data_IF_083246159522
#
_entry.id   IF_083246159522
#
_cell.length_a   1.000
_cell.length_b   1.000
_cell.length_c   1.000
_cell.angle_alpha   90.00
_cell.angle_beta   90.00
_cell.angle_gamma   90.00
#
_symmetry.space_group_name_H-M   'P 1'
#
loop_
_entity.id
_entity.type
_entity.pdbx_description
1 polymer ?
#
# COMPACT_ATOMS: atom_id res chain seq x y z
N UNK A 1 45.06 27.89 26.70
CA UNK A 1 43.75 28.20 27.88
C UNK A 1 42.62 28.71 26.72
N UNK A 2 42.79 28.40 25.77
CA UNK A 2 41.85 29.18 24.45
C UNK A 2 40.58 27.55 23.34
N UNK A 3 41.08 27.02 24.26
CA UNK A 3 40.89 25.49 23.17
C UNK A 3 39.06 25.01 23.87
N UNK A 4 39.13 25.71 24.97
CA UNK A 4 37.73 25.03 25.72
C UNK A 4 36.29 25.88 25.48
N UNK A 5 36.51 27.19 25.07
CA UNK A 5 35.29 28.13 24.52
C UNK A 5 34.72 27.18 23.01
N UNK A 6 35.69 27.00 22.18
CA UNK A 6 35.26 26.86 21.21
C UNK A 6 34.33 25.13 20.77
N UNK A 7 34.98 24.50 21.88
CA UNK A 7 33.95 23.20 22.00
C UNK A 7 32.63 23.25 22.68
N UNK A 8 32.62 24.15 23.71
CA UNK A 8 31.26 24.81 24.67
C UNK A 8 30.31 25.37 23.47
N UNK A 9 30.96 26.10 22.59
CA UNK A 9 29.68 26.84 21.44
C UNK A 9 29.73 25.72 20.83
N UNK A 10 30.17 24.63 20.21
CA UNK A 10 29.97 23.50 19.59
C UNK A 10 28.81 22.68 19.88
N UNK A 11 29.14 22.57 20.86
CA UNK A 11 28.17 21.25 21.70
C UNK A 11 26.57 22.16 22.05
N UNK A 12 26.87 23.55 22.14
CA UNK A 12 25.52 24.54 22.51
C UNK A 12 25.14 24.96 21.19
N UNK A 13 25.83 24.67 19.93
CA UNK A 13 25.07 24.85 18.99
C UNK A 13 24.28 23.58 18.26
N UNK A 14 25.07 22.39 18.40
CA UNK A 14 24.23 20.96 18.40
C UNK A 14 23.13 20.79 18.89
N UNK A 15 23.08 21.12 19.97
CA UNK A 15 22.06 20.69 21.24
C UNK A 15 20.62 22.13 20.91
N UNK A 16 20.68 23.27 20.25
CA UNK A 16 19.83 24.27 19.99
C UNK A 16 19.25 23.02 18.03
N UNK A 17 20.29 23.16 17.55
CA UNK A 17 19.66 22.26 16.27
C UNK A 17 18.95 21.27 16.14
N UNK A 18 19.71 20.28 17.14
CA UNK A 18 18.74 19.18 17.59
C UNK A 18 17.00 19.64 18.08
N UNK A 19 16.92 20.35 18.99
CA UNK A 19 16.03 20.98 19.73
C UNK A 19 14.41 21.51 18.75
N UNK A 20 15.72 22.52 17.42
CA UNK A 20 15.04 23.21 16.77
C UNK A 20 14.23 21.99 15.50
N UNK A 21 14.97 21.14 14.99
CA UNK A 21 14.39 20.24 14.52
C UNK A 21 13.63 19.03 15.40
N UNK A 22 13.38 18.78 16.20
CA UNK A 22 12.41 18.57 17.42
C UNK A 22 10.81 19.53 17.57
N UNK A 23 11.27 20.63 17.14
CA UNK A 23 9.68 21.48 17.38
C UNK A 23 9.51 21.73 15.90
N UNK A 24 9.59 21.28 14.30
CA UNK A 24 9.01 21.20 13.60
C UNK A 24 7.72 20.67 13.53
N UNK A 25 7.06 21.67 13.30
CA UNK A 25 5.50 20.87 12.90
C UNK A 25 5.64 19.86 11.72
N UNK A 26 4.93 18.60 11.86
CA UNK A 26 4.79 17.83 11.26
C UNK A 26 3.98 18.25 10.15
N UNK A 27 4.29 18.07 8.60
CA UNK A 27 3.16 18.74 7.72
C UNK A 27 2.67 17.32 7.43
N UNK A 28 0.96 17.11 8.18
CA UNK A 28 0.59 15.82 7.87
C UNK A 28 -0.73 16.46 5.96
N UNK A 29 -0.42 15.41 5.91
CA UNK A 29 -1.00 15.21 4.13
C UNK A 29 -2.52 14.98 4.83
N UNK A 30 -3.56 16.22 4.15
CA UNK A 30 -4.92 16.09 4.15
C UNK A 30 -5.04 15.29 2.46
N UNK A 31 -4.91 13.52 2.54
CA UNK A 31 -5.39 13.23 1.46
C UNK A 31 -6.69 13.12 1.35
N UNK A 32 -7.63 13.41 0.66
CA UNK A 32 -9.29 12.94 0.10
C UNK A 32 -9.04 11.50 -0.16
N UNK A 33 -9.81 10.56 0.30
CA UNK A 33 -10.08 9.20 -0.01
C UNK A 33 -10.87 9.57 -1.12
N UNK A 34 -10.89 9.38 -2.45
CA UNK A 34 -11.94 8.68 -3.26
C UNK A 34 -11.84 8.07 -4.20
N UNK A 35 -13.51 7.66 -4.33
CA UNK A 35 -13.64 6.32 -4.77
C UNK A 35 -12.86 5.47 -5.97
N UNK A 36 -12.49 6.24 -6.35
CA UNK A 36 -11.36 5.88 -7.60
C UNK A 36 -10.28 5.29 -7.07
N UNK A 37 -9.63 6.02 -6.17
CA UNK A 37 -8.37 5.76 -5.15
C UNK A 37 -8.74 4.44 -4.01
N UNK A 38 -9.78 4.30 -3.96
CA UNK A 38 -10.38 3.30 -2.95
C UNK A 38 -10.54 1.95 -3.97
N UNK A 39 -11.66 1.82 -5.35
CA UNK A 39 -11.19 1.01 -5.86
C UNK A 39 -9.77 0.71 -6.81
N UNK A 40 -8.33 1.37 -6.91
CA UNK A 40 -6.91 1.06 -7.31
C UNK A 40 -6.18 0.62 -6.37
N UNK A 41 -6.33 1.13 -5.14
CA UNK A 41 -5.99 0.42 -3.86
C UNK A 41 -6.57 -1.18 -3.73
N UNK A 42 -7.66 -1.51 -3.33
CA UNK A 42 -8.50 -2.50 -3.35
C UNK A 42 -8.04 -3.49 -4.61
N UNK A 43 -8.42 -3.07 -5.93
CA UNK A 43 -7.72 -4.16 -7.13
C UNK A 43 -6.10 -4.28 -6.59
N UNK A 44 -5.36 -3.47 -6.29
CA UNK A 44 -3.96 -3.34 -6.26
C UNK A 44 -3.43 -4.51 -5.26
N UNK A 45 -4.55 -4.53 -3.86
CA UNK A 45 -4.19 -5.30 -2.64
C UNK A 45 -4.67 -6.84 -3.08
N UNK A 46 -5.74 -7.07 -4.18
CA UNK A 46 -6.36 -8.06 -3.94
C UNK A 46 -6.07 -9.56 -3.98
N UNK A 47 -4.59 -10.02 -4.52
CA UNK A 47 -4.18 -10.89 -4.15
C UNK A 47 -3.50 -11.08 -2.88
N UNK A 48 -3.34 -9.88 -2.00
CA UNK A 48 -2.82 -10.06 -0.85
C UNK A 48 -3.80 -10.16 0.41
N UNK A 49 -5.33 -10.00 -0.02
CA UNK A 49 -6.68 -10.26 0.77
C UNK A 49 -7.40 -11.79 0.48
N UNK A 50 -7.17 -12.22 -0.74
CA UNK A 50 -7.79 -13.25 -1.26
C UNK A 50 -6.60 -14.29 -1.03
N UNK A 51 -7.43 -15.83 -0.57
CA UNK A 51 -6.15 -16.93 -0.71
C UNK A 51 -6.53 -17.52 -1.96
N UNK A 52 -5.58 -16.45 -3.02
CA UNK A 52 -6.23 -17.17 -4.57
C UNK A 52 -5.27 -17.75 -4.77
N UNK A 53 -5.60 -19.76 -5.34
CA UNK A 53 -4.77 -20.45 -5.70
C UNK A 53 -5.00 -21.17 -7.28
N UNK A 54 -4.28 -21.57 -7.91
CA UNK A 54 -4.73 -22.48 -9.33
C UNK A 54 -4.86 -23.74 -8.67
N UNK A 55 -6.04 -24.69 -8.45
CA UNK A 55 -6.38 -25.54 -8.07
C UNK A 55 -6.54 -26.71 -9.42
N UNK A 56 -6.79 -26.07 -10.84
CA UNK A 56 -6.94 -26.97 -11.76
C UNK A 56 -6.93 -26.17 -12.82
N UNK A 57 -7.30 -27.24 -14.47
CA UNK A 57 -7.67 -26.69 -15.31
C UNK A 57 -8.93 -26.90 -15.72
N UNK A 58 -10.00 -26.33 -16.23
CA UNK A 58 -10.93 -26.62 -17.03
C UNK A 58 -10.85 -26.38 -18.65
N UNK A 59 -11.14 -27.71 -19.27
CA UNK A 59 -11.50 -27.93 -20.78
C UNK A 59 -12.86 -27.59 -21.04
N UNK A 60 -12.89 -26.51 -22.43
CA UNK A 60 -14.33 -26.82 -22.65
C UNK A 60 -14.22 -26.53 -24.56
N UNK A 61 -15.06 -26.79 -25.07
CA UNK A 61 -15.49 -26.98 -26.45
C UNK A 61 -15.81 -25.59 -27.03
N UNK A 62 -15.18 -24.90 -27.62
CA UNK A 62 -15.52 -23.78 -28.80
C UNK A 62 -15.57 -23.90 -30.07
N UNK A 63 -17.05 -23.94 -30.57
CA UNK A 63 -17.15 -24.42 -31.92
C UNK A 63 -17.32 -22.54 -32.94
N UNK A 64 -16.95 -22.81 -34.18
CA UNK A 64 -17.55 -22.20 -35.44
C UNK A 64 -17.72 -22.24 -35.94
N UNK A 65 -18.30 -21.50 -37.43
CA UNK A 65 -18.77 -22.26 -38.46
C UNK A 65 -18.39 -23.16 -39.54
N UNK A 66 -16.45 -22.80 -39.38
CA UNK A 66 -15.49 -23.67 -39.85
C UNK A 66 -14.79 -24.64 -38.62
N UNK A 67 -15.15 -24.95 -37.96
CA UNK A 67 -15.11 -26.52 -36.85
C UNK A 67 -14.80 -25.37 -35.27
N UNK A 68 -14.14 -26.94 -34.82
CA UNK A 68 -14.34 -27.10 -33.19
C UNK A 68 -12.50 -26.78 -32.89
N UNK A 69 -12.64 -26.23 -31.67
CA UNK A 69 -11.09 -25.90 -30.94
C UNK A 69 -11.78 -25.98 -28.87
N UNK A 70 -10.67 -26.85 -28.33
CA UNK A 70 -10.54 -26.94 -27.00
C UNK A 70 -9.82 -25.72 -26.55
N UNK A 71 -10.43 -24.99 -25.47
CA UNK A 71 -10.43 -23.97 -24.78
C UNK A 71 -9.82 -24.24 -23.27
N UNK A 72 -8.94 -23.72 -23.02
CA UNK A 72 -8.10 -24.38 -21.51
C UNK A 72 -8.31 -22.87 -20.72
N UNK A 73 -8.98 -23.06 -19.64
CA UNK A 73 -9.06 -21.99 -18.25
C UNK A 73 -8.25 -22.61 -17.71
N UNK A 74 -7.78 -21.45 -16.44
CA UNK A 74 -7.07 -21.85 -15.09
C UNK A 74 -8.75 -22.08 -14.14
N UNK A 75 -9.05 -23.13 -13.83
CA UNK A 75 -9.47 -23.27 -12.29
C UNK A 75 -9.04 -22.72 -11.31
N UNK A 76 -9.44 -21.40 -10.49
CA UNK A 76 -8.96 -20.80 -9.58
C UNK A 76 -10.36 -21.02 -8.35
N UNK A 77 -9.52 -21.73 -7.43
CA UNK A 77 -9.51 -21.21 -6.13
C UNK A 77 -9.52 -19.92 -5.29
N UNK A 78 -10.63 -19.48 -4.87
CA UNK A 78 -10.57 -17.69 -4.31
C UNK A 78 -11.56 -17.91 -3.09
N UNK A 79 -10.93 -17.32 -1.95
CA UNK A 79 -11.55 -17.30 -0.29
C UNK A 79 -11.19 -15.66 -0.08
N UNK A 80 -12.25 -14.86 -0.01
CA UNK A 80 -12.39 -13.92 0.65
C UNK A 80 -12.81 -14.16 1.78
N UNK A 81 -12.35 -13.11 2.92
CA UNK A 81 -12.61 -13.21 3.94
C UNK A 81 -13.81 -12.72 4.51
N UNK A 82 -14.37 -12.67 5.29
CA UNK A 82 -15.44 -11.63 5.65
C UNK A 82 -14.88 -10.26 6.91
N UNK A 83 -14.29 -9.09 6.43
CA UNK A 83 -13.68 -7.88 6.67
C UNK A 83 -14.80 -6.38 6.02
N UNK A 84 -14.69 -5.93 7.47
CA UNK A 84 -15.23 -4.40 7.21
C UNK A 84 -13.94 -3.99 7.61
N UNK A 85 -13.77 -2.95 6.38
CA UNK A 85 -12.63 -2.24 6.73
C UNK A 85 -13.22 -0.37 6.26
N UNK A 86 -13.24 0.26 7.57
CA UNK A 86 -13.63 2.10 7.38
C UNK A 86 -12.22 2.54 7.16
N UNK A 87 -12.79 3.73 5.93
CA UNK A 87 -11.32 4.33 5.66
C UNK A 87 -11.71 6.52 6.27
N UNK A 88 -10.92 6.69 7.00
CA UNK A 88 -11.41 8.45 7.05
C UNK A 88 -10.36 9.14 6.68
N UNK A 89 -11.05 10.33 5.93
CA UNK A 89 -10.06 11.35 5.23
C UNK A 89 -9.18 11.59 6.40
N UNK A 90 -9.99 11.98 7.42
CA UNK A 90 -9.12 12.72 8.29
C UNK A 90 -8.76 12.04 9.91
N UNK A 91 -7.81 11.75 10.08
CA UNK A 91 -7.59 11.24 11.23
C UNK A 91 -8.29 12.13 12.73
N UNK A 92 -9.11 11.64 13.33
CA UNK A 92 -9.82 12.39 14.73
C UNK A 92 -9.00 12.93 15.42
#
# INVERSE_FOLDING_TARGET
MADGESAMNASRRVSFFFAAVLVLPATGYTGAITTPEIVAKTTAAAFSCMQWMPIGTCFWLRCSLFGCSVRTSLKVGHYNPDLVVSSYNELG
#
